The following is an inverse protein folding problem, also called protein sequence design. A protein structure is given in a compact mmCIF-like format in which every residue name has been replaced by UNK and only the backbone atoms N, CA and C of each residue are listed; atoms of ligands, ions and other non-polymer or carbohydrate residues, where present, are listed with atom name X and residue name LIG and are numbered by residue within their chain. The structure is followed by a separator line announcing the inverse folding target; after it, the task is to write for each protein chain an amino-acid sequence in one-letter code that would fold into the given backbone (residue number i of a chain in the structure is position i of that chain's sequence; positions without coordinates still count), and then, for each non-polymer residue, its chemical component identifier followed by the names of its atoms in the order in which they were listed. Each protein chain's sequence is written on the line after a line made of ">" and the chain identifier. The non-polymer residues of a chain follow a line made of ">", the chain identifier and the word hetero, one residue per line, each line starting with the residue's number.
data_IF_207014409868
#
_entry.id   IF_207014409868
#
_cell.length_a   1.000
_cell.length_b   1.000
_cell.length_c   1.000
_cell.angle_alpha   90.00
_cell.angle_beta   90.00
_cell.angle_gamma   90.00
#
_symmetry.space_group_name_H-M   'P 1'
#
loop_
_entity.id
_entity.type
_entity.pdbx_description
1 polymer ?
#
# COMPACT_ATOMS: atom_id res chain seq x y z
N UNK A 1 -14.05 -10.53 22.79
CA UNK A 1 -12.61 -10.26 23.13
C UNK A 1 -11.74 -10.05 21.51
N UNK A 2 -11.86 -8.95 21.56
CA UNK A 2 -10.97 -8.99 19.93
C UNK A 2 -9.43 -9.96 20.43
N UNK A 3 -8.94 -10.04 19.99
CA UNK A 3 -7.04 -10.84 20.39
C UNK A 3 -6.53 -9.85 19.83
N UNK A 4 -5.95 -9.50 20.44
CA UNK A 4 -4.84 -8.02 20.08
C UNK A 4 -4.06 -8.82 18.84
N UNK A 5 -3.65 -8.43 17.23
CA UNK A 5 -2.84 -9.15 16.48
C UNK A 5 -1.76 -8.68 16.53
N UNK A 6 -0.58 -9.43 16.82
CA UNK A 6 0.45 -9.28 16.22
C UNK A 6 1.09 -9.27 15.15
N UNK A 7 1.67 -7.77 14.85
CA UNK A 7 2.22 -7.45 13.42
C UNK A 7 3.35 -7.38 13.44
N UNK A 8 4.33 -7.78 12.09
CA UNK A 8 5.12 -7.49 11.96
C UNK A 8 5.60 -6.03 12.27
N UNK A 9 6.89 -5.83 12.65
CA UNK A 9 7.24 -4.23 13.46
C UNK A 9 7.52 -3.70 12.21
N UNK A 10 7.47 -4.02 10.92
CA UNK A 10 7.96 -3.38 9.35
C UNK A 10 6.97 -3.42 8.81
N UNK A 11 5.15 -4.02 9.17
CA UNK A 11 4.31 -3.53 8.18
C UNK A 11 4.40 -2.27 7.52
N UNK A 12 4.18 -1.80 6.24
CA UNK A 12 4.41 -0.58 5.04
C UNK A 12 5.52 -0.74 3.49
N UNK A 13 5.66 0.33 3.26
CA UNK A 13 5.96 0.24 2.33
C UNK A 13 7.47 -0.57 1.82
N UNK A 14 8.26 -0.70 3.41
CA UNK A 14 9.72 -0.94 3.59
C UNK A 14 10.21 -1.99 2.91
N UNK A 15 10.57 -1.93 1.05
CA UNK A 15 10.96 -2.89 0.41
C UNK A 15 10.25 -3.97 -0.55
N UNK A 16 8.79 -3.61 -0.61
CA UNK A 16 7.96 -3.77 -1.84
C UNK A 16 8.11 -2.81 -2.82
N UNK A 17 7.77 -3.23 -4.03
CA UNK A 17 8.04 -2.51 -5.18
C UNK A 17 6.24 -2.84 -5.64
N UNK A 18 5.48 -1.88 -6.48
CA UNK A 18 4.46 -2.05 -7.39
C UNK A 18 4.77 -1.68 -8.90
N UNK A 19 4.04 -2.70 -9.30
CA UNK A 19 3.80 -2.43 -10.81
C UNK A 19 2.74 -1.87 -11.17
N UNK A 20 2.39 -0.56 -12.30
CA UNK A 20 1.27 -0.14 -13.06
C UNK A 20 0.62 -0.91 -13.33
N UNK A 21 -1.00 -0.63 -13.15
CA UNK A 21 -1.68 -1.41 -14.50
C UNK A 21 -1.19 -1.10 -15.73
N UNK A 22 -1.40 0.12 -16.48
CA UNK A 22 -1.01 0.60 -17.30
C UNK A 22 0.29 1.43 -17.61
N UNK A 23 0.37 1.16 -18.83
CA UNK A 23 1.26 2.83 -18.81
C UNK A 23 0.66 4.27 -19.42
N UNK A 24 1.38 4.80 -18.20
CA UNK A 24 0.27 6.56 -17.82
C UNK A 24 0.31 7.38 -19.35
N UNK A 25 1.76 7.05 -20.52
CA UNK A 25 1.75 8.33 -21.65
C UNK A 25 0.27 7.25 -23.18
N UNK A 26 0.29 6.01 -23.30
CA UNK A 26 -0.21 4.79 -24.03
C UNK A 26 -1.50 3.79 -23.46
N UNK A 27 -1.79 4.24 -22.42
CA UNK A 27 -3.28 2.87 -22.17
C UNK A 27 -2.32 1.81 -22.65
N UNK A 28 -1.44 1.22 -23.07
CA UNK A 28 -0.89 0.10 -22.92
C UNK A 28 -0.93 -0.87 -21.45
N UNK A 29 -1.67 -2.35 -21.44
CA UNK A 29 -1.58 -2.90 -20.62
C UNK A 29 -0.34 -3.31 -19.97
N UNK A 30 0.72 -3.75 -18.70
CA UNK A 30 1.35 -3.63 -18.31
C UNK A 30 0.99 -5.21 -17.43
N UNK A 31 2.21 -6.00 -17.08
CA UNK A 31 1.77 -7.16 -16.70
C UNK A 31 2.94 -7.23 -15.19
N UNK A 32 3.66 -6.13 -15.23
CA UNK A 32 4.80 -6.22 -14.05
C UNK A 32 5.58 -7.81 -13.95
N UNK A 33 6.51 -7.44 -12.91
CA UNK A 33 6.87 -9.21 -12.75
C UNK A 33 6.79 -9.71 -11.88
N UNK A 34 6.53 -10.80 -11.68
CA UNK A 34 6.37 -12.04 -10.67
C UNK A 34 7.63 -12.45 -10.29
N UNK A 35 7.90 -12.64 -8.94
CA UNK A 35 9.24 -13.12 -8.11
C UNK A 35 9.05 -14.67 -7.99
N UNK A 36 9.88 -15.56 -8.37
CA UNK A 36 9.07 -16.23 -8.24
C UNK A 36 9.69 -17.07 -6.91
N UNK A 37 9.04 -18.62 -6.91
CA UNK A 37 9.16 -18.89 -5.32
C UNK A 37 8.19 -18.34 -3.69
N UNK A 38 7.44 -17.63 -4.86
CA UNK A 38 6.53 -16.93 -3.63
C UNK A 38 5.54 -17.84 -2.77
N UNK A 39 4.67 -18.59 -3.66
CA UNK A 39 3.61 -19.63 -3.05
C UNK A 39 4.45 -20.64 -2.83
N UNK A 40 5.38 -21.49 -3.16
CA UNK A 40 5.64 -22.14 -2.78
C UNK A 40 6.59 -21.84 -1.99
N UNK A 41 6.62 -20.60 -1.31
CA UNK A 41 7.61 -20.57 0.09
C UNK A 41 6.25 -20.73 1.04
N UNK A 42 5.08 -20.08 0.72
CA UNK A 42 4.23 -19.78 1.71
C UNK A 42 3.40 -21.14 1.89
N UNK A 43 3.34 -22.22 0.75
CA UNK A 43 3.01 -23.62 1.22
C UNK A 43 3.79 -24.74 2.00
N UNK A 44 4.91 -23.77 2.21
CA UNK A 44 6.04 -24.85 3.26
C UNK A 44 6.21 -24.13 4.19
N UNK A 45 5.59 -23.01 4.99
CA UNK A 45 5.61 -22.58 6.07
C UNK A 45 4.67 -23.02 6.88
N UNK A 46 5.15 -23.34 8.34
CA UNK A 46 3.67 -24.23 9.08
C UNK A 46 1.97 -23.26 9.56
N UNK A 47 1.34 -24.01 9.57
CA UNK A 47 0.52 -23.66 10.58
C UNK A 47 0.99 -22.67 11.53
N UNK A 48 0.16 -21.41 11.64
CA UNK A 48 0.42 -20.51 13.10
C UNK A 48 1.69 -19.44 12.44
N UNK A 49 1.46 -18.90 11.55
CA UNK A 49 2.55 -18.10 10.89
C UNK A 49 1.74 -16.96 10.19
N UNK A 50 2.38 -15.67 10.82
CA UNK A 50 1.32 -14.39 9.78
C UNK A 50 2.80 -13.93 8.88
N UNK A 51 2.42 -13.46 8.38
CA UNK A 51 3.61 -12.82 7.26
C UNK A 51 2.95 -11.20 6.73
N UNK A 52 3.57 -10.39 6.16
CA UNK A 52 3.75 -9.69 5.38
C UNK A 52 3.43 -10.02 3.73
N UNK A 53 2.38 -9.05 3.00
CA UNK A 53 2.38 -9.71 1.65
C UNK A 53 2.08 -8.44 0.36
N UNK A 54 2.82 -8.68 -0.35
CA UNK A 54 2.10 -7.40 -1.02
C UNK A 54 2.42 -7.57 -2.88
N UNK A 55 1.01 -7.33 -3.01
CA UNK A 55 0.63 -7.78 -4.55
C UNK A 55 0.76 -6.22 -5.62
N UNK A 56 0.55 -6.41 -6.77
CA UNK A 56 0.23 -5.09 -7.53
C UNK A 56 -0.88 -5.64 -8.15
N UNK A 57 -1.68 -5.12 -9.37
CA UNK A 57 -3.49 -5.18 -10.06
C UNK A 57 -3.03 -4.71 -11.27
N UNK A 58 -3.78 -5.60 -11.72
CA UNK A 58 -4.20 -5.55 -13.01
C UNK A 58 -4.89 -4.17 -14.00
N UNK A 59 -5.82 -3.83 -13.44
CA UNK A 59 -6.56 -2.65 -13.29
C UNK A 59 -6.29 -1.51 -11.75
N UNK A 60 -6.82 -0.55 -12.03
CA UNK A 60 -6.90 0.73 -11.09
C UNK A 60 -8.10 0.49 -10.35
N UNK A 61 -7.93 0.59 -8.64
CA UNK A 61 -9.24 0.58 -8.26
C UNK A 61 -9.19 1.41 -7.16
N UNK A 62 -10.51 2.01 -6.70
CA UNK A 62 -10.64 2.50 -5.47
C UNK A 62 -10.53 1.81 -4.31
N UNK A 63 -10.21 2.70 -3.23
CA UNK A 63 -9.31 1.86 -2.13
C UNK A 63 -10.71 1.56 -1.34
N UNK A 64 -11.95 2.01 -1.97
CA UNK A 64 -12.98 1.14 -0.73
C UNK A 64 -13.04 -0.31 -2.12
N UNK A 65 -13.00 -0.46 -3.39
CA UNK A 65 -13.25 -1.42 -4.06
C UNK A 65 -11.82 -2.59 -3.69
N UNK A 66 -10.85 -2.17 -3.47
CA UNK A 66 -10.03 -2.94 -3.06
C UNK A 66 -10.27 -3.62 -1.59
N UNK A 67 -10.88 -2.75 -0.71
CA UNK A 67 -10.93 -3.19 0.70
C UNK A 67 -12.07 -4.10 0.43
N UNK A 68 -13.46 -3.91 -0.63
CA UNK A 68 -14.57 -5.18 -0.64
C UNK A 68 -14.22 -6.16 -1.18
N UNK A 69 -13.06 -6.35 -2.45
CA UNK A 69 -11.99 -7.46 -2.58
C UNK A 69 -11.34 -8.00 -1.98
N UNK A 70 -10.88 -7.46 -0.46
CA UNK A 70 -10.28 -8.27 0.06
C UNK A 70 -10.82 -8.55 1.47
N UNK A 71 -12.22 -8.03 2.21
CA UNK A 71 -13.03 -8.14 3.06
C UNK A 71 -13.50 -10.15 3.30
N UNK A 72 -13.07 -10.60 1.80
CA UNK A 72 -13.31 -12.06 2.34
C UNK A 72 -12.35 -13.00 2.54
N UNK A 73 -11.34 -12.80 3.06
CA UNK A 73 -10.27 -12.86 3.67
C UNK A 73 -10.06 -12.57 4.90
N UNK A 74 -9.61 -13.56 5.48
CA UNK A 74 -9.09 -12.81 7.43
C UNK A 74 -7.27 -12.05 7.12
N UNK A 75 -7.71 -11.09 6.68
CA UNK A 75 -6.41 -9.97 6.78
C UNK A 75 -6.60 -8.65 6.51
N UNK A 76 -5.94 -8.04 6.99
CA UNK A 76 -5.40 -6.58 7.58
C UNK A 76 -4.60 -5.77 6.19
N UNK A 77 -5.19 -4.71 5.77
CA UNK A 77 -4.99 -4.02 4.73
C UNK A 77 -3.70 -2.95 5.64
N UNK A 78 -2.55 -2.87 5.35
CA UNK A 78 -1.73 -2.26 6.42
C UNK A 78 -1.84 -0.50 4.99
N UNK A 79 -1.37 -0.79 3.75
CA UNK A 79 -1.20 0.30 2.99
C UNK A 79 -1.27 -0.11 1.29
N UNK A 80 -1.59 0.98 0.64
CA UNK A 80 -1.88 1.18 -0.56
C UNK A 80 -1.39 2.16 -1.42
N UNK A 81 -0.22 1.32 -2.57
CA UNK A 81 0.39 2.86 -3.86
C UNK A 81 -0.85 2.87 -4.42
N UNK A 82 -0.41 4.51 -4.54
CA UNK A 82 -1.62 5.90 -5.28
C UNK A 82 -0.71 5.93 -5.92
N UNK A 83 -1.46 5.89 -7.35
CA UNK A 83 -1.29 6.82 -8.35
C UNK A 83 -1.65 7.72 -8.38
N UNK A 84 -1.29 9.08 -8.40
CA UNK A 84 -1.06 10.32 -8.47
C UNK A 84 -0.65 11.46 -9.57
N UNK A 85 -0.95 10.67 -10.86
CA UNK A 85 -0.84 11.34 -12.39
C UNK A 85 0.71 11.23 -12.77
N UNK A 86 1.74 10.75 -12.28
CA UNK A 86 3.10 10.28 -12.90
C UNK A 86 2.70 9.83 -14.10
N UNK A 87 3.71 10.51 -15.02
CA UNK A 87 4.14 10.25 -15.95
C UNK A 87 2.69 10.83 -17.03
N UNK A 88 1.83 11.48 -16.59
CA UNK A 88 0.64 11.84 -17.53
C UNK A 88 0.80 13.56 -16.89
N UNK A 89 1.01 13.91 -15.65
CA UNK A 89 0.87 15.49 -15.48
C UNK A 89 2.22 16.02 -15.25
N UNK A 90 3.30 14.84 -14.57
CA UNK A 90 4.53 15.52 -14.53
C UNK A 90 5.65 14.33 -14.46
N UNK A 91 7.14 14.25 -14.77
CA UNK A 91 7.63 13.30 -15.06
C UNK A 91 8.59 12.99 -13.32
N UNK A 92 8.57 12.58 -12.53
CA UNK A 92 9.93 12.50 -11.22
C UNK A 92 10.95 11.74 -11.41
N UNK A 93 11.76 11.96 -10.67
CA UNK A 93 13.25 11.78 -11.61
C UNK A 93 14.01 10.52 -11.28
N UNK A 94 13.07 9.35 -10.86
CA UNK A 94 13.33 7.89 -10.87
C UNK A 94 11.86 7.29 -11.21
N UNK A 95 11.70 6.60 -12.74
CA UNK A 95 10.72 5.41 -12.86
C UNK A 95 11.69 4.21 -13.47
N UNK A 96 11.23 3.17 -13.18
CA UNK A 96 11.84 1.97 -13.88
C UNK A 96 10.62 1.43 -14.90
N UNK A 97 11.45 0.98 -15.92
CA UNK A 97 10.57 0.45 -17.08
C UNK A 97 11.38 -0.32 -17.67
N UNK A 98 11.08 -1.63 -18.12
CA UNK A 98 11.57 -3.02 -18.97
C UNK A 98 10.19 -3.65 -19.25
N UNK A 99 9.99 -3.43 -20.79
CA UNK A 99 9.25 -4.19 -21.60
C UNK A 99 7.73 -3.64 -21.39
N UNK A 100 7.14 -4.64 -20.71
CA UNK A 100 6.00 -5.01 -19.74
C UNK A 100 5.50 -4.44 -18.65
N UNK A 101 6.66 -3.71 -17.83
CA UNK A 101 6.42 -3.18 -16.45
C UNK A 101 7.00 -1.95 -16.38
N UNK A 102 6.58 -1.00 -15.65
CA UNK A 102 6.45 0.04 -14.74
C UNK A 102 6.61 0.54 -13.29
N UNK A 103 7.55 0.60 -12.78
CA UNK A 103 7.61 1.16 -11.35
C UNK A 103 7.81 2.75 -11.02
N UNK A 104 7.35 3.20 -10.04
CA UNK A 104 7.74 4.46 -9.63
C UNK A 104 8.77 4.42 -8.98
N UNK A 105 9.77 5.48 -8.93
CA UNK A 105 10.76 5.14 -7.99
C UNK A 105 10.64 6.19 -6.42
N UNK A 106 9.23 6.85 -6.41
CA UNK A 106 8.89 7.38 -5.32
C UNK A 106 7.22 6.80 -5.27
N UNK A 107 7.03 6.05 -4.39
CA UNK A 107 5.44 5.37 -4.27
C UNK A 107 5.07 6.39 -3.16
N UNK A 108 4.24 6.71 -3.39
CA UNK A 108 3.08 7.79 -2.59
C UNK A 108 1.74 6.87 -2.16
N UNK A 109 1.14 6.39 -1.06
CA UNK A 109 0.18 5.91 -0.63
C UNK A 109 -0.67 6.17 0.22
N UNK A 110 -1.82 5.21 0.29
CA UNK A 110 -2.79 5.54 1.19
C UNK A 110 -2.33 4.29 2.70
N UNK A 111 -2.25 5.09 3.96
CA UNK A 111 -2.57 4.27 5.13
C UNK A 111 -3.48 4.48 5.94
N UNK A 112 -3.84 3.81 6.66
CA UNK A 112 -4.99 4.25 8.02
C UNK A 112 -4.28 5.42 8.69
N UNK A 113 -5.78 6.24 8.74
CA UNK A 113 -5.57 7.73 9.56
C UNK A 113 -4.48 8.14 10.43
N UNK A 114 -3.58 9.03 10.37
CA UNK A 114 -2.61 9.12 11.21
C UNK A 114 -2.84 10.94 11.51
N UNK A 115 -4.02 11.19 12.26
CA UNK A 115 -3.58 12.87 12.10
C UNK A 115 -2.48 12.91 13.16
N UNK A 116 -1.90 14.19 12.34
CA UNK A 116 -0.97 15.12 13.40
C UNK A 116 -1.28 15.91 14.40
N UNK A 117 -0.92 15.68 15.36
CA UNK A 117 -1.34 16.61 16.73
C UNK A 117 -0.50 17.89 16.35
N UNK A 118 -0.28 18.93 16.62
CA UNK A 118 0.01 20.33 16.79
C UNK A 118 1.73 19.45 17.37
N UNK A 119 1.87 18.93 18.24
CA UNK A 119 3.05 18.29 18.84
C UNK A 119 3.95 17.52 17.96
N UNK A 120 3.50 17.10 17.03
CA UNK A 120 4.67 15.96 15.77
C UNK A 120 4.75 14.99 16.05
N UNK A 121 4.48 14.51 17.51
CA UNK A 121 4.41 13.24 18.42
C UNK A 121 3.28 12.58 17.68
N UNK A 122 3.47 11.60 16.36
CA UNK A 122 2.55 10.61 16.40
C UNK A 122 2.72 9.02 17.08
N UNK A 123 2.03 8.92 18.33
CA UNK A 123 2.23 7.51 18.45
C UNK A 123 2.06 6.67 17.38
N UNK A 124 2.94 5.73 17.42
CA UNK A 124 3.21 4.68 16.48
C UNK A 124 2.44 3.44 16.99
N UNK A 125 0.75 3.49 15.95
CA UNK A 125 -0.33 2.73 15.83
C UNK A 125 -0.40 2.85 15.07
N UNK A 126 -0.24 1.43 14.18
CA UNK A 126 -0.74 1.17 12.67
C UNK A 126 -2.09 1.04 12.91
N UNK A 127 -2.79 2.21 12.38
CA UNK A 127 -4.06 2.28 11.64
C UNK A 127 -4.16 1.45 10.53
N UNK A 128 -4.70 -0.02 10.78
CA UNK A 128 -5.87 -0.21 9.82
C UNK A 128 -6.50 0.06 8.40
N UNK A 129 -6.24 -0.01 7.19
CA UNK A 129 -7.24 0.24 6.37
C UNK A 129 -7.98 -0.56 6.39
N UNK A 130 -9.11 -0.09 6.84
CA UNK A 130 -10.63 -0.46 6.73
C UNK A 130 -11.97 0.18 5.82
N UNK A 131 -12.76 -0.61 5.44
CA UNK A 131 -14.15 0.52 4.75
C UNK A 131 -14.84 1.53 5.72
N UNK A 132 -14.68 1.28 7.27
CA UNK A 132 -14.75 2.28 8.28
C UNK A 132 -14.19 3.58 8.60
N UNK A 133 -12.84 3.59 8.40
CA UNK A 133 -11.53 4.29 8.34
C UNK A 133 -10.74 4.73 7.34
N UNK A 134 -11.38 4.18 6.07
CA UNK A 134 -10.91 4.96 4.91
C UNK A 134 -11.08 6.27 4.72
N UNK A 135 -12.45 6.41 4.62
CA UNK A 135 -12.68 7.58 4.40
C UNK A 135 -11.54 9.25 5.23
N UNK A 136 -12.12 8.47 6.65
CA UNK A 136 -10.86 9.58 7.35
C UNK A 136 -9.80 9.70 7.28
N UNK A 137 -9.33 8.18 6.56
CA UNK A 137 -7.59 8.18 6.02
C UNK A 137 -7.75 8.94 4.77
N UNK A 138 -8.55 8.84 3.82
CA UNK A 138 -8.58 10.03 2.71
C UNK A 138 -8.57 11.39 2.82
N UNK A 139 -9.09 12.37 3.84
CA UNK A 139 -9.57 13.27 4.14
C UNK A 139 -7.96 13.45 4.72
N UNK A 140 -7.54 12.81 5.76
CA UNK A 140 -6.19 13.15 6.46
C UNK A 140 -5.16 13.79 5.02
N UNK A 141 -5.24 12.89 4.46
CA UNK A 141 -4.01 12.72 3.65
C UNK A 141 -4.36 13.85 2.48
N UNK A 142 -5.57 14.12 2.44
CA UNK A 142 -5.50 15.92 1.83
C UNK A 142 -5.81 16.63 2.75
N UNK A 143 -5.72 16.48 3.73
CA UNK A 143 -5.50 18.28 4.74
C UNK A 143 -4.10 18.37 5.11
N UNK A 144 -3.77 17.28 5.38
CA UNK A 144 -2.12 17.18 5.53
C UNK A 144 -1.47 17.25 4.61
N UNK A 145 -2.14 17.31 2.93
CA UNK A 145 -0.87 18.12 1.91
C UNK A 145 -1.10 19.27 1.78
N UNK A 146 -2.46 19.69 1.81
CA UNK A 146 -3.25 21.18 1.69
C UNK A 146 -2.03 22.13 3.01
N UNK A 147 -2.02 21.03 4.34
CA UNK A 147 -1.44 22.26 5.20
C UNK A 147 0.18 22.35 4.72
N UNK A 148 0.57 21.57 4.29
CA UNK A 148 2.50 20.89 3.55
C UNK A 148 2.35 22.55 2.86
N UNK A 149 1.50 22.09 2.13
CA UNK A 149 1.44 23.12 0.53
C UNK A 149 1.30 24.59 1.51
N UNK A 150 0.55 24.62 1.95
CA UNK A 150 0.46 26.12 2.86
C UNK A 150 1.38 26.45 4.01
N UNK A 151 2.21 25.89 4.89
CA UNK A 151 2.68 26.37 5.60
C UNK A 151 4.12 26.52 5.01
N UNK A 152 4.30 25.45 4.54
CA UNK A 152 6.01 25.59 3.61
C UNK A 152 6.75 24.77 2.86
N UNK A 153 5.70 24.85 1.82
CA UNK A 153 5.73 23.97 0.32
C UNK A 153 7.37 23.39 0.07
N UNK A 154 8.38 24.67 0.27
CA UNK A 154 9.58 24.15 -0.48
C UNK A 154 10.36 23.15 1.07
N UNK A 155 10.04 23.29 2.06
CA UNK A 155 10.37 22.57 3.28
C UNK A 155 9.69 20.79 3.17
N UNK A 156 8.12 20.97 2.90
CA UNK A 156 7.69 19.63 2.30
C UNK A 156 8.08 18.88 1.41
N UNK A 157 8.04 19.63 0.17
CA UNK A 157 8.79 18.92 -1.06
C UNK A 157 10.78 18.27 -0.90
N UNK A 158 11.27 19.40 0.10
CA UNK A 158 12.44 18.61 0.44
C UNK A 158 12.72 17.29 1.40
N UNK A 159 11.56 17.17 2.35
CA UNK A 159 11.44 16.31 3.27
C UNK A 159 10.61 15.17 2.91
N UNK A 160 9.92 15.10 1.61
CA UNK A 160 9.47 14.08 0.91
C UNK A 160 9.97 13.83 -0.29
N UNK A 161 11.17 14.50 -0.67
CA UNK A 161 12.08 14.17 -1.73
C UNK A 161 11.16 14.45 -2.95
N UNK A 162 10.09 15.16 -3.28
CA UNK A 162 9.31 15.71 -4.55
C UNK A 162 9.76 16.94 -5.11
N UNK A 163 9.00 17.24 -6.37
CA UNK A 163 8.88 18.70 -6.48
C UNK A 163 7.54 18.68 -7.01
N UNK A 164 6.88 17.81 -6.80
CA UNK A 164 5.24 17.81 -7.26
C UNK A 164 4.18 17.16 -6.45
N UNK A 165 4.71 18.32 -5.05
CA UNK A 165 3.56 18.24 -4.27
C UNK A 165 2.11 18.73 -4.43
N UNK A 166 2.17 19.75 -5.04
CA UNK A 166 1.20 20.55 -6.05
C UNK A 166 0.37 19.59 -6.98
N UNK A 167 1.15 19.10 -7.60
CA UNK A 167 0.65 18.14 -8.77
C UNK A 167 -0.11 16.96 -8.85
N UNK A 168 0.20 16.21 -7.58
CA UNK A 168 0.01 15.21 -6.55
C UNK A 168 -1.35 15.15 -5.89
N UNK A 169 -0.91 16.72 -5.04
CA UNK A 169 -2.73 17.18 -4.44
C UNK A 169 -3.60 17.68 -5.37
N UNK A 170 -3.25 18.32 -6.38
CA UNK A 170 -4.46 18.53 -7.09
C UNK A 170 -5.19 16.98 -8.48
N UNK A 171 -3.95 15.81 -8.64
CA UNK A 171 -4.62 15.04 -8.91
C UNK A 171 -5.18 14.00 -8.69
N UNK A 172 -5.55 14.46 -7.08
CA UNK A 172 -6.55 13.36 -6.01
C UNK A 172 -7.41 14.01 -5.68
N UNK A 173 -7.63 15.60 -5.52
CA UNK A 173 -8.98 16.19 -6.02
C UNK A 173 -9.28 16.14 -6.74
N UNK A 174 -8.84 15.82 -8.14
CA UNK A 174 -9.68 15.86 -9.11
C UNK A 174 -10.43 14.32 -10.13
N UNK A 175 -9.47 13.26 -10.01
CA UNK A 175 -9.44 12.26 -10.28
C UNK A 175 -9.50 11.12 -9.28
N UNK A 176 -9.29 11.49 -7.73
CA UNK A 176 -9.74 10.76 -6.73
C UNK A 176 -8.44 10.06 -6.25
N UNK A 177 -8.71 9.10 -5.84
CA UNK A 177 -8.08 7.85 -4.94
C UNK A 177 -7.76 7.03 -5.96
N UNK A 178 -6.63 6.05 -7.31
CA UNK A 178 -6.71 5.31 -7.59
C UNK A 178 -5.64 4.45 -7.36
N UNK A 179 -5.74 3.22 -6.24
CA UNK A 179 -4.80 2.10 -6.19
C UNK A 179 -4.47 1.03 -7.12
N UNK A 180 -2.77 0.95 -7.32
CA UNK A 180 -2.46 -0.60 -8.07
C UNK A 180 -2.03 -1.32 -7.16
N UNK A 181 -1.97 -1.49 -5.95
CA UNK A 181 -1.63 -2.77 -5.17
C UNK A 181 -1.92 -2.60 -3.94
N UNK A 182 -1.83 -3.36 -2.86
CA UNK A 182 -1.82 -3.23 -1.52
C UNK A 182 -0.90 -4.28 -0.76
N UNK A 183 -0.23 -3.56 0.39
CA UNK A 183 0.54 -4.50 1.75
C UNK A 183 -0.20 -5.08 2.90
N UNK A 184 -0.67 -6.40 2.69
CA UNK A 184 -1.65 -6.94 3.54
C UNK A 184 -0.64 -7.81 4.69
N UNK A 185 -1.44 -7.88 5.88
CA UNK A 185 -0.84 -8.95 6.79
C UNK A 185 -2.05 -10.10 7.20
N UNK A 186 -1.63 -11.08 7.60
CA UNK A 186 -2.60 -12.08 7.97
C UNK A 186 -2.23 -13.70 8.08
N UNK A 187 -2.90 -14.58 8.52
CA UNK A 187 -2.51 -15.59 8.34
C UNK A 187 -1.82 -16.33 7.34
N UNK A 188 -0.87 -16.99 7.21
CA UNK A 188 -0.39 -17.65 6.38
C UNK A 188 -1.22 -18.54 5.20
N UNK A 189 -2.12 -19.14 5.55
CA UNK A 189 -2.87 -20.09 4.85
C UNK A 189 -4.27 -19.36 3.94
N UNK A 190 -4.48 -17.75 4.72
CA UNK A 190 -5.19 -16.55 4.10
C UNK A 190 -4.41 -15.98 2.59
N UNK A 191 -3.36 -15.53 3.08
CA UNK A 191 -2.24 -15.28 1.73
C UNK A 191 -2.39 -16.01 1.00
N UNK A 192 -2.20 -17.12 1.23
CA UNK A 192 -2.07 -18.31 -0.27
C UNK A 192 -3.82 -18.58 -1.14
N UNK A 193 -4.82 -18.17 -0.62
CA UNK A 193 -5.76 -18.00 -1.09
C UNK A 193 -6.01 -16.97 -2.31
N UNK A 194 -5.06 -15.56 -2.33
CA UNK A 194 -4.87 -14.72 -2.99
C UNK A 194 -4.38 -14.68 -4.28
N UNK A 195 -4.10 -16.55 -4.00
CA UNK A 195 -3.23 -16.45 -5.51
C UNK A 195 -4.33 -17.03 -6.67
N UNK A 196 -5.26 -17.24 -6.12
CA UNK A 196 -6.48 -17.23 -7.14
C UNK A 196 -7.55 -16.27 -7.19
N UNK A 197 -7.14 -15.22 -6.57
CA UNK A 197 -7.90 -14.09 -7.07
C UNK A 197 -7.34 -13.54 -8.42
N UNK A 198 -8.39 -13.22 -9.08
CA UNK A 198 -8.61 -12.66 -10.74
C UNK A 198 -7.81 -11.33 -10.52
N UNK A 199 -6.98 -10.40 -11.56
CA UNK A 199 -6.80 -9.50 -11.22
C UNK A 199 -5.66 -8.99 -10.18
N UNK A 200 -4.75 -9.94 -9.55
CA UNK A 200 -3.65 -9.65 -8.20
C UNK A 200 -2.49 -10.37 -8.75
N UNK A 201 -1.21 -9.92 -8.97
CA UNK A 201 -0.15 -10.52 -9.98
C UNK A 201 1.18 -9.38 -9.15
N UNK A 202 2.57 -10.17 -9.16
CA UNK A 202 3.33 -9.30 -8.68
C UNK A 202 3.65 -9.48 -7.13
N UNK A 203 3.09 -10.62 -6.82
CA UNK A 203 2.98 -11.21 -5.52
C UNK A 203 4.62 -11.17 -4.55
N UNK A 204 4.53 -10.54 -3.24
CA UNK A 204 6.14 -9.88 -3.07
C UNK A 204 5.83 -10.80 -1.77
N UNK A 205 6.57 -11.60 -1.19
CA UNK A 205 6.11 -12.24 0.63
C UNK A 205 7.51 -11.12 1.25
N UNK A 206 6.90 -10.35 2.43
CA UNK A 206 7.85 -10.11 3.22
C UNK A 206 8.06 -10.36 4.80
N UNK A 207 8.27 -9.99 5.46
CA UNK A 207 8.64 -10.05 7.33
C UNK A 207 7.91 -11.29 7.44
N UNK A 208 8.18 -12.42 7.99
CA UNK A 208 7.44 -13.65 8.64
C UNK A 208 7.53 -13.53 10.37
N UNK A 209 7.03 -13.88 10.98
CA UNK A 209 6.51 -14.09 12.26
C UNK A 209 6.01 -15.09 12.64
N UNK A 210 5.95 -15.97 13.98
CA UNK A 210 5.51 -16.88 14.85
C UNK A 210 4.07 -15.90 15.52
N UNK A 211 2.83 -16.52 14.65
CA UNK A 211 1.53 -15.97 15.31
C UNK A 211 2.07 -16.47 16.83
N UNK A 212 1.87 -15.71 17.78
CA UNK A 212 1.60 -15.51 19.12
C UNK A 212 0.52 -16.65 19.98
N UNK A 213 1.54 -17.94 19.94
CA UNK A 213 0.84 -18.93 20.53
C UNK A 213 0.93 -18.91 22.01
N UNK A 214 1.52 -18.13 22.57
CA UNK A 214 1.99 -17.97 24.27
C UNK A 214 1.47 -16.63 25.03
N UNK A 215 0.21 -16.10 24.70
CA UNK A 215 -0.41 -15.19 25.75
C UNK A 215 -1.36 -16.41 26.53
N UNK A 216 -0.39 -16.98 26.92
CA UNK A 216 -1.02 -17.70 28.39
C UNK A 216 -0.09 -17.03 29.30
N UNK A 217 -0.36 -15.80 30.03
CA UNK A 217 0.16 -15.45 31.27
C UNK A 217 -0.39 -16.19 31.94
N UNK A 218 1.23 -16.97 32.96
CA UNK A 218 1.32 -17.38 33.66
C UNK A 218 0.80 -16.45 35.11
#
# INVERSE_FOLDING_TARGET
>A
MEMDRNYPKKAGNNGFHFYLPFHPENDRSLVGNQAPGVFETLERVHEGKVADFAFSTTEYFSPEEMLEMLAEYDLDVIWMPLYMGEMQNFTEWGWSGSGNSITLAQEWGLSGARQMEDDFMSGSLIHLLDLQSIEESKIAMLDNMEKMLGENKRLAEQLLVTNHLQDRYDYLQNEGFQVYGAVVTGPVKELLKLQEVNGLHSFQLGEMIDWNWNNDEF
#
